data_IF_299027549595
#
_entry.id   IF_299027549595
#
_cell.length_a   1.000
_cell.length_b   1.000
_cell.length_c   1.000
_cell.angle_alpha   90.00
_cell.angle_beta   90.00
_cell.angle_gamma   90.00
#
_symmetry.space_group_name_H-M   'P 1'
#
loop_
_entity.id
_entity.type
_entity.pdbx_description
1 polymer ?
#
# COMPACT_ATOMS: atom_id res chain seq x y z
N UNK A 1 16.16 -15.82 -19.55
CA UNK A 1 16.34 -15.60 -18.21
C UNK A 1 15.12 -15.73 -17.19
N UNK A 2 15.28 -16.02 -16.25
CA UNK A 2 14.17 -16.29 -15.15
C UNK A 2 13.10 -14.74 -15.03
N UNK A 3 12.14 -14.93 -15.87
CA UNK A 3 10.66 -13.48 -15.62
C UNK A 3 10.45 -13.24 -14.61
N UNK A 4 10.92 -12.48 -13.80
CA UNK A 4 10.69 -12.23 -11.82
C UNK A 4 9.35 -11.66 -12.24
N UNK A 5 8.28 -12.04 -11.36
CA UNK A 5 7.19 -11.81 -11.63
C UNK A 5 6.76 -11.76 -9.46
N UNK A 6 6.26 -10.40 -9.50
CA UNK A 6 5.93 -10.10 -7.96
C UNK A 6 4.29 -11.41 -7.97
N UNK A 7 3.93 -11.71 -6.50
CA UNK A 7 5.19 -11.43 -5.12
C UNK A 7 6.09 -12.30 -5.12
N UNK A 8 7.11 -12.57 -4.46
CA UNK A 8 8.55 -12.91 -3.91
C UNK A 8 8.07 -14.07 -2.66
N UNK A 9 8.71 -14.68 -2.68
CA UNK A 9 8.37 -15.61 -1.67
C UNK A 9 8.79 -15.01 -0.30
N UNK A 10 10.10 -14.37 -0.01
CA UNK A 10 10.25 -13.57 0.74
C UNK A 10 10.18 -11.87 0.15
N UNK A 11 8.83 -10.99 0.98
CA UNK A 11 9.05 -9.83 -0.08
C UNK A 11 8.58 -8.78 1.01
N UNK A 12 7.97 -7.43 0.83
CA UNK A 12 7.93 -6.57 1.96
C UNK A 12 6.58 -5.59 0.86
N UNK A 13 6.56 -4.51 2.06
CA UNK A 13 4.82 -3.93 1.46
C UNK A 13 5.64 -2.59 0.53
N UNK A 14 6.49 -2.13 1.02
CA UNK A 14 6.96 -0.66 0.14
C UNK A 14 7.83 0.57 0.79
N UNK A 15 7.26 0.63 1.58
CA UNK A 15 7.98 1.41 2.77
C UNK A 15 8.95 1.53 3.71
N UNK A 16 10.17 2.36 3.32
CA UNK A 16 10.84 2.16 4.33
C UNK A 16 11.06 3.21 5.28
N UNK A 17 12.13 3.46 6.77
CA UNK A 17 12.01 4.04 7.70
C UNK A 17 12.82 5.36 7.08
N UNK A 18 12.49 6.71 7.39
CA UNK A 18 12.84 7.59 6.24
C UNK A 18 14.43 7.52 7.27
N UNK A 19 15.44 8.23 6.03
CA UNK A 19 17.05 8.47 6.73
C UNK A 19 16.95 10.28 7.26
N UNK A 20 17.46 10.11 8.14
CA UNK A 20 17.86 11.45 9.10
C UNK A 20 18.15 12.84 8.27
N UNK A 21 18.86 12.33 6.73
CA UNK A 21 19.23 13.21 5.36
C UNK A 21 18.15 13.85 4.99
N UNK A 22 16.95 13.05 4.73
CA UNK A 22 15.74 13.65 4.21
C UNK A 22 15.27 14.32 4.91
N UNK A 23 14.75 13.88 6.31
CA UNK A 23 13.92 14.54 7.44
C UNK A 23 14.48 16.16 7.43
N UNK A 24 15.74 16.27 7.45
CA UNK A 24 16.39 17.55 7.34
C UNK A 24 16.56 18.16 6.11
N UNK A 25 16.61 17.75 4.89
CA UNK A 25 16.06 18.39 3.38
C UNK A 25 15.15 18.95 3.61
N UNK A 26 13.87 17.71 3.97
CA UNK A 26 12.60 18.65 4.04
C UNK A 26 12.36 19.88 4.99
N UNK A 27 13.21 19.90 6.46
CA UNK A 27 13.03 20.75 6.97
C UNK A 27 13.38 22.19 6.35
N UNK A 28 14.51 22.07 5.48
CA UNK A 28 15.42 23.11 5.26
C UNK A 28 14.89 23.61 4.02
N UNK A 29 14.09 23.00 3.38
CA UNK A 29 13.16 22.53 1.87
C UNK A 29 12.02 23.62 2.33
N UNK A 30 11.34 23.65 3.36
CA UNK A 30 10.18 24.24 4.18
C UNK A 30 10.25 25.68 4.46
N UNK A 31 11.57 25.93 5.69
CA UNK A 31 12.50 27.01 5.80
C UNK A 31 12.88 28.08 4.54
N UNK A 32 12.84 27.35 3.27
CA UNK A 32 13.23 27.85 1.86
C UNK A 32 14.55 27.76 1.71
N UNK A 33 15.16 27.04 2.88
CA UNK A 33 17.14 27.20 2.96
C UNK A 33 17.83 26.43 1.78
N UNK A 34 16.58 25.30 1.03
CA UNK A 34 17.33 25.31 -0.15
C UNK A 34 16.26 24.36 -1.24
N UNK A 35 16.29 24.24 -2.51
CA UNK A 35 15.89 24.20 -3.87
C UNK A 35 15.35 23.23 -3.99
N UNK A 36 13.94 23.08 -4.61
CA UNK A 36 13.28 21.65 -4.88
C UNK A 36 14.38 21.15 -5.38
N UNK A 37 15.19 21.41 -6.18
CA UNK A 37 16.06 20.02 -7.13
C UNK A 37 17.61 20.05 -5.67
N UNK A 38 17.98 20.56 -4.91
CA UNK A 38 18.84 20.24 -3.92
C UNK A 38 17.88 19.32 -3.34
N UNK A 39 16.74 19.75 -2.75
CA UNK A 39 16.23 18.07 -2.05
C UNK A 39 15.85 16.84 -3.02
N UNK A 40 15.17 17.70 -4.63
CA UNK A 40 15.91 16.05 -5.24
C UNK A 40 16.59 15.38 -5.03
N UNK A 41 17.95 15.84 -4.75
CA UNK A 41 19.35 15.06 -4.78
C UNK A 41 19.54 14.57 -3.75
N UNK A 42 18.80 15.24 -2.85
CA UNK A 42 19.17 14.27 -1.50
C UNK A 42 18.30 12.72 -1.34
N UNK A 43 17.17 13.42 -1.62
CA UNK A 43 16.29 12.19 -2.02
C UNK A 43 16.29 11.22 -2.89
N UNK A 44 17.28 11.35 -4.11
CA UNK A 44 17.94 10.19 -5.55
C UNK A 44 18.92 9.74 -5.02
N UNK A 45 19.79 10.39 -3.92
CA UNK A 45 21.08 9.87 -2.62
C UNK A 45 20.32 8.44 -1.99
N UNK A 46 19.68 9.11 -1.31
CA UNK A 46 19.17 8.46 -0.25
C UNK A 46 18.03 6.91 -0.86
N UNK A 47 17.82 7.33 -1.77
CA UNK A 47 16.77 6.07 -2.65
C UNK A 47 18.02 5.10 -3.24
N UNK A 48 18.94 5.87 -3.29
CA UNK A 48 20.12 5.04 -4.26
C UNK A 48 20.38 4.02 -3.53
N UNK A 49 20.94 4.74 -2.29
CA UNK A 49 21.82 3.71 -1.10
C UNK A 49 20.91 2.63 -0.52
N UNK A 50 19.31 3.06 -0.40
CA UNK A 50 18.23 1.95 -0.32
C UNK A 50 18.21 0.98 -1.09
N UNK A 51 18.08 1.44 -2.31
CA UNK A 51 17.99 0.04 -3.20
C UNK A 51 18.81 -1.10 -3.08
N UNK A 52 20.91 -0.17 -2.88
CA UNK A 52 21.72 -0.77 -2.60
C UNK A 52 21.72 -1.93 -2.02
N UNK A 53 21.31 -1.03 -0.73
CA UNK A 53 20.84 -2.52 0.51
C UNK A 53 20.09 -3.28 0.22
N UNK A 54 18.56 -3.14 -0.50
CA UNK A 54 17.26 -3.95 -0.75
C UNK A 54 18.17 -5.19 -1.83
N UNK A 55 19.08 -4.54 -2.96
CA UNK A 55 19.72 -5.90 -3.40
C UNK A 55 20.75 -6.49 -2.62
N UNK A 56 21.46 -6.53 -1.70
CA UNK A 56 22.42 -6.77 -1.30
C UNK A 56 21.46 -7.35 -0.29
N UNK A 57 20.14 -7.51 0.34
CA UNK A 57 19.87 -8.42 1.40
C UNK A 57 19.45 -9.36 0.15
N UNK A 58 19.42 -9.33 -1.22
CA UNK A 58 19.05 -10.42 -2.10
C UNK A 58 16.87 -10.20 -2.37
N UNK A 59 16.51 -9.07 -1.66
CA UNK A 59 15.15 -9.09 -2.10
C UNK A 59 15.07 -8.88 -3.65
N UNK A 60 14.02 -9.60 -4.33
CA UNK A 60 14.16 -9.08 -6.00
C UNK A 60 12.75 -8.17 -6.29
N UNK A 61 12.16 -7.58 -5.08
CA UNK A 61 11.27 -6.05 -5.18
C UNK A 61 12.45 -5.49 -4.47
N UNK A 62 12.28 -4.17 -5.60
CA UNK A 62 13.59 -2.89 -5.11
C UNK A 62 11.66 -1.98 -5.56
N UNK A 63 12.05 -0.60 -4.20
CA UNK A 63 11.36 0.28 -4.03
C UNK A 63 11.99 1.49 -3.90
N UNK A 64 11.41 2.72 -3.96
CA UNK A 64 11.51 4.02 -3.60
C UNK A 64 11.88 4.34 -1.80
N UNK A 65 11.26 3.20 -1.25
CA UNK A 65 10.71 3.60 0.25
C UNK A 65 9.68 4.33 0.50
N UNK A 66 8.89 5.14 -0.25
CA UNK A 66 8.44 6.36 -0.41
C UNK A 66 8.90 7.42 0.34
N UNK A 67 10.31 7.58 0.00
CA UNK A 67 10.83 8.14 0.64
C UNK A 67 11.08 10.05 -0.36
N UNK A 68 9.86 9.83 -0.97
CA UNK A 68 9.48 11.50 -1.63
C UNK A 68 8.24 11.73 -0.97
N UNK A 69 7.45 10.76 -0.15
CA UNK A 69 6.26 11.16 0.17
C UNK A 69 6.13 11.48 1.69
N UNK A 70 5.11 12.93 2.06
CA UNK A 70 4.92 12.62 3.18
C UNK A 70 3.50 11.89 3.62
N UNK A 71 2.60 11.83 3.13
CA UNK A 71 1.74 10.47 3.04
C UNK A 71 1.86 9.42 1.69
N UNK A 72 1.80 8.34 2.32
CA UNK A 72 1.64 6.93 1.17
C UNK A 72 0.68 7.19 0.23
N UNK A 73 -0.65 7.70 0.80
CA UNK A 73 -1.54 8.08 -0.45
C UNK A 73 -1.37 9.40 -0.57
N UNK A 74 -1.47 10.71 -0.05
CA UNK A 74 -2.36 12.17 -0.22
C UNK A 74 -0.88 12.62 -1.49
N UNK A 75 -0.07 12.50 -1.17
CA UNK A 75 1.18 12.74 -2.21
C UNK A 75 1.04 11.85 -3.93
N UNK A 76 0.47 10.99 -3.68
CA UNK A 76 -0.26 10.30 -4.66
C UNK A 76 -1.33 11.18 -5.98
N UNK A 77 -2.45 11.33 -4.84
CA UNK A 77 -3.85 11.72 -4.98
C UNK A 77 -3.42 13.09 -4.95
N UNK A 78 -3.06 14.08 -4.79
CA UNK A 78 -2.18 15.60 -5.32
C UNK A 78 -1.32 15.52 -6.72
N UNK A 79 -1.64 14.38 -7.30
CA UNK A 79 -0.67 14.08 -8.90
C UNK A 79 -1.65 14.19 -9.86
N UNK A 80 -2.94 14.19 -9.24
CA UNK A 80 -4.41 13.51 -10.04
C UNK A 80 -4.49 15.27 -10.41
N UNK A 81 -4.40 15.71 -11.86
CA UNK A 81 -5.37 16.79 -11.99
C UNK A 81 -7.10 17.09 -11.61
N UNK A 82 -7.55 18.27 -11.05
CA UNK A 82 -8.85 18.24 -10.85
C UNK A 82 -8.71 17.68 -9.41
N UNK A 83 -7.73 17.53 -8.48
CA UNK A 83 -7.63 17.54 -7.22
C UNK A 83 -6.71 18.71 -6.52
N UNK A 84 -6.99 19.20 -5.61
CA UNK A 84 -6.26 20.03 -4.53
C UNK A 84 -5.48 19.56 -3.56
N UNK A 85 -4.61 20.04 -2.73
CA UNK A 85 -4.38 20.17 -1.45
C UNK A 85 -5.08 21.41 -0.77
N UNK A 86 -5.51 20.78 0.45
CA UNK A 86 -6.05 21.28 1.36
C UNK A 86 -5.74 20.73 2.88
N UNK A 87 -6.41 21.49 4.05
CA UNK A 87 -5.86 21.28 5.27
C UNK A 87 -7.67 21.35 5.87
N UNK A 88 -7.90 20.19 7.11
CA UNK A 88 -9.10 20.36 7.37
C UNK A 88 -8.91 20.50 8.89
N UNK A 89 -9.88 20.58 9.52
CA UNK A 89 -9.80 20.95 10.98
C UNK A 89 -9.07 19.84 11.81
N UNK A 90 -8.99 18.97 11.59
CA UNK A 90 -8.22 17.58 12.46
C UNK A 90 -7.47 16.63 11.19
N UNK A 91 -6.50 15.87 11.75
CA UNK A 91 -5.56 14.15 10.96
C UNK A 91 -6.87 13.51 11.08
N UNK A 92 -6.06 11.56 10.78
CA UNK A 92 -7.33 10.73 10.30
C UNK A 92 -6.37 10.55 12.25
N UNK A 93 -7.53 10.01 13.11
CA UNK A 93 -7.43 9.47 14.04
C UNK A 93 -7.02 7.88 14.13
N UNK A 94 -5.86 7.76 14.79
CA UNK A 94 -5.32 6.14 15.20
C UNK A 94 -5.03 6.18 16.68
N UNK A 95 -5.06 5.00 16.86
CA UNK A 95 -5.09 4.42 18.41
C UNK A 95 -4.32 5.53 18.95
N UNK A 96 -4.51 6.44 19.91
CA UNK A 96 -3.95 7.03 21.06
C UNK A 96 -2.95 8.45 20.32
N UNK A 97 -3.44 8.60 19.01
CA UNK A 97 -2.53 9.61 18.15
C UNK A 97 -3.33 10.34 16.59
N UNK A 98 -3.28 11.64 16.44
CA UNK A 98 -3.70 12.48 15.14
C UNK A 98 -2.95 12.21 14.37
N UNK A 99 -3.00 11.80 13.06
CA UNK A 99 -1.90 12.68 12.12
C UNK A 99 -2.11 13.83 11.89
N UNK A 100 -1.52 14.67 10.67
CA UNK A 100 -1.10 15.84 10.22
C UNK A 100 -2.60 15.96 9.31
N UNK A 101 -3.01 17.17 9.79
CA UNK A 101 -4.47 17.36 8.63
C UNK A 101 -4.74 17.62 7.76
N UNK A 102 -3.24 17.09 6.75
CA UNK A 102 -3.88 16.94 4.91
C UNK A 102 -4.99 16.46 4.51
N UNK A 103 -5.53 16.91 3.40
CA UNK A 103 -6.60 16.09 2.79
C UNK A 103 -6.53 16.52 1.65
N UNK A 104 -7.59 15.98 0.69
CA UNK A 104 -7.36 16.41 -0.69
C UNK A 104 -9.10 17.19 -0.76
N UNK A 105 -9.61 18.06 -2.18
CA UNK A 105 -10.61 18.60 -2.67
C UNK A 105 -10.64 18.27 -4.13
N UNK A 106 -11.74 17.79 -4.63
CA UNK A 106 -11.95 18.13 -6.02
C UNK A 106 -12.14 19.15 -6.17
N UNK A 107 -11.69 19.63 -7.71
CA UNK A 107 -11.59 21.37 -8.37
C UNK A 107 -12.00 21.39 -9.38
N UNK A 108 -11.98 20.03 -10.02
CA UNK A 108 -12.37 20.26 -11.34
C UNK A 108 -12.31 18.77 -12.03
N UNK A 109 -12.39 18.09 -13.42
CA UNK A 109 -12.38 16.97 -13.73
C UNK A 109 -11.04 16.06 -13.13
N UNK A 110 -10.78 14.88 -12.41
CA UNK A 110 -10.29 13.96 -12.59
C UNK A 110 -9.50 13.44 -13.74
N UNK A 111 -8.18 13.47 -13.77
CA UNK A 111 -7.03 13.29 -14.75
C UNK A 111 -5.87 12.44 -14.14
N UNK A 112 -5.32 11.70 -14.31
CA UNK A 112 -4.12 10.52 -14.25
C UNK A 112 -3.02 11.14 -15.18
N UNK A 113 -3.25 12.21 -16.09
CA UNK A 113 -2.37 13.15 -17.23
C UNK A 113 -1.12 13.44 -16.58
N UNK A 114 0.25 13.14 -16.99
CA UNK A 114 1.34 13.83 -16.60
C UNK A 114 1.50 13.78 -14.98
N UNK A 115 1.04 12.32 -14.08
CA UNK A 115 1.22 11.92 -13.28
C UNK A 115 2.53 12.00 -12.38
N UNK A 116 3.17 12.43 -11.38
CA UNK A 116 4.44 13.18 -10.85
C UNK A 116 5.29 11.91 -10.47
N UNK A 117 4.24 10.80 -9.97
CA UNK A 117 4.90 9.54 -9.50
C UNK A 117 5.39 8.55 -11.14
N UNK A 118 5.10 8.60 -12.04
CA UNK A 118 5.79 8.17 -13.52
C UNK A 118 7.26 8.80 -13.41
N UNK A 119 7.70 9.80 -12.87
CA UNK A 119 8.51 10.42 -12.92
C UNK A 119 9.83 10.13 -12.14
N UNK A 120 8.87 9.87 -10.83
CA UNK A 120 9.89 8.68 -9.79
C UNK A 120 9.96 7.46 -10.15
N UNK A 121 8.75 6.75 -10.45
CA UNK A 121 9.09 5.56 -11.22
C UNK A 121 10.11 5.53 -11.95
N UNK A 122 10.13 6.34 -13.06
CA UNK A 122 11.30 5.95 -13.79
C UNK A 122 13.08 6.42 -13.19
N UNK A 123 12.88 7.11 -12.02
CA UNK A 123 14.34 7.06 -11.34
C UNK A 123 15.02 5.42 -10.39
N UNK A 124 13.47 4.88 -10.15
CA UNK A 124 13.79 3.75 -9.26
C UNK A 124 13.89 2.61 -10.62
N UNK A 125 13.16 2.73 -11.80
CA UNK A 125 12.97 1.55 -12.95
C UNK A 125 14.71 1.60 -13.68
N UNK A 126 15.54 2.47 -13.28
CA UNK A 126 16.58 2.44 -13.83
C UNK A 126 18.05 1.27 -13.23
N UNK A 127 17.84 1.12 -11.76
CA UNK A 127 18.42 0.20 -10.72
C UNK A 127 18.09 -1.53 -11.05
N UNK A 128 16.95 -1.80 -11.61
CA UNK A 128 16.59 -2.67 -11.94
C UNK A 128 17.48 -3.69 -13.02
N UNK A 129 17.94 -5.11 -12.11
CA UNK A 129 19.30 -5.70 -12.98
C UNK A 129 18.14 -7.27 -13.07
N UNK A 130 18.50 -8.92 -13.60
CA UNK A 130 18.36 -9.73 -13.39
C UNK A 130 18.11 -10.62 -12.39
N UNK A 131 18.26 -9.44 -11.23
CA UNK A 131 17.64 -10.64 -10.23
C UNK A 131 16.78 -9.36 -9.43
N UNK A 132 16.36 -8.32 -9.71
CA UNK A 132 15.45 -7.52 -9.14
C UNK A 132 14.48 -6.20 -10.33
N UNK A 133 13.32 -6.06 -9.80
CA UNK A 133 12.21 -5.18 -10.29
C UNK A 133 11.87 -4.14 -9.31
N UNK A 134 11.43 -3.06 -10.60
CA UNK A 134 11.54 -2.15 -9.38
C UNK A 134 9.41 -1.98 -9.30
N UNK A 135 8.92 -2.16 -7.78
CA UNK A 135 7.57 -1.69 -7.81
C UNK A 135 7.26 -0.32 -7.19
N UNK A 136 5.98 -0.09 -8.26
CA UNK A 136 5.51 1.30 -7.67
C UNK A 136 4.63 0.79 -6.41
N UNK A 137 4.23 1.49 -5.65
CA UNK A 137 3.21 1.42 -4.45
C UNK A 137 2.78 2.72 -4.94
N UNK A 138 1.07 2.59 -4.65
CA UNK A 138 -0.05 3.98 -4.77
C UNK A 138 -1.35 3.36 -4.24
N UNK A 139 -2.08 4.08 -3.51
CA UNK A 139 -3.29 3.95 -2.90
C UNK A 139 -4.09 3.34 -3.66
N UNK A 140 -5.33 3.08 -3.59
CA UNK A 140 -6.22 2.00 -4.37
C UNK A 140 -7.40 3.01 -5.13
N UNK A 141 -7.90 3.31 -5.90
CA UNK A 141 -9.31 3.92 -6.25
C UNK A 141 -10.18 4.00 -5.29
N UNK A 142 -10.40 3.40 -4.32
CA UNK A 142 -11.51 2.92 -3.72
C UNK A 142 -11.19 3.57 -2.22
N UNK A 143 -9.65 3.72 -2.29
CA UNK A 143 -8.49 5.07 -1.11
C UNK A 143 -9.25 6.30 -1.56
N UNK A 144 -9.55 6.74 -2.38
CA UNK A 144 -8.91 8.34 -3.13
C UNK A 144 -10.98 7.97 -3.32
N UNK A 145 -11.52 7.41 -3.65
CA UNK A 145 -13.53 7.91 -3.30
C UNK A 145 -13.91 7.82 -2.10
N UNK A 146 -13.19 6.93 -1.30
CA UNK A 146 -13.12 7.19 0.73
C UNK A 146 -12.64 8.52 1.09
N UNK A 147 -11.74 9.13 0.06
CA UNK A 147 -10.72 10.55 0.85
C UNK A 147 -11.61 11.67 0.13
N UNK A 148 -12.11 11.65 -0.95
CA UNK A 148 -13.20 12.31 -1.25
C UNK A 148 -14.65 12.71 -0.77
N UNK A 149 -15.04 12.35 0.19
CA UNK A 149 -15.98 11.91 0.86
C UNK A 149 -15.98 12.34 2.39
N UNK A 150 -14.35 12.49 2.66
CA UNK A 150 -14.30 12.52 4.14
C UNK A 150 -14.65 13.84 4.84
N UNK A 151 -15.58 13.84 5.97
CA UNK A 151 -15.93 14.74 6.05
C UNK A 151 -16.74 15.93 5.42
N UNK A 152 -16.48 17.03 5.65
CA UNK A 152 -17.43 17.98 4.50
C UNK A 152 -16.79 18.20 3.17
N UNK A 153 -15.80 17.05 3.18
CA UNK A 153 -15.47 17.25 1.77
C UNK A 153 -16.21 16.38 0.34
N UNK A 154 -16.98 15.82 1.06
CA UNK A 154 -18.61 15.51 0.40
C UNK A 154 -19.58 16.00 -0.48
N UNK A 155 -19.80 17.18 0.17
CA UNK A 155 -20.53 18.29 -0.31
C UNK A 155 -19.69 18.99 -1.65
N UNK A 156 -18.25 19.26 -1.76
CA UNK A 156 -17.77 19.62 -2.84
C UNK A 156 -17.42 18.70 -3.99
N UNK A 157 -17.61 17.44 -3.41
CA UNK A 157 -17.08 16.08 -4.64
C UNK A 157 -18.39 16.55 -5.10
N UNK A 158 -20.04 16.33 -4.60
CA UNK A 158 -21.55 16.09 -5.21
C UNK A 158 -20.94 17.52 -6.09
N UNK A 159 -20.85 18.70 -6.01
CA UNK A 159 -21.11 19.91 -6.36
C UNK A 159 -20.36 19.55 -7.81
N UNK A 160 -19.06 19.23 -8.01
CA UNK A 160 -18.15 18.73 -9.01
C UNK A 160 -18.75 17.58 -9.87
N UNK A 161 -19.28 16.67 -9.35
CA UNK A 161 -19.66 15.58 -9.09
C UNK A 161 -21.22 15.28 -9.05
N UNK A 162 -22.24 16.11 -9.72
CA UNK A 162 -23.33 15.60 -9.42
C UNK A 162 -24.13 14.29 -9.76
N UNK A 163 -23.41 13.42 -10.65
CA UNK A 163 -23.73 11.86 -11.00
C UNK A 163 -22.61 11.10 -10.47
N UNK A 164 -22.59 10.56 -9.60
CA UNK A 164 -21.97 9.49 -8.61
C UNK A 164 -21.37 8.33 -9.68
N UNK A 165 -21.70 7.84 -10.82
CA UNK A 165 -21.31 6.87 -11.77
C UNK A 165 -20.27 8.01 -12.40
N UNK A 166 -20.56 8.84 -13.10
CA UNK A 166 -19.43 9.78 -13.65
C UNK A 166 -18.20 10.12 -13.32
N UNK A 167 -18.55 10.06 -11.54
CA UNK A 167 -17.45 10.09 -10.46
C UNK A 167 -16.51 9.05 -10.39
N UNK A 168 -17.04 7.34 -10.52
CA UNK A 168 -16.44 6.26 -10.20
C UNK A 168 -15.77 6.04 -11.74
N UNK A 169 -16.30 6.13 -12.90
CA UNK A 169 -15.25 6.27 -14.48
C UNK A 169 -14.48 7.20 -14.28
N UNK A 170 -14.42 8.77 -13.80
CA UNK A 170 -13.39 9.26 -14.18
C UNK A 170 -11.95 8.94 -13.05
N UNK A 171 -12.59 8.35 -11.93
CA UNK A 171 -11.41 8.00 -11.11
C UNK A 171 -10.68 6.99 -11.63
N UNK A 172 -11.58 5.60 -12.16
CA UNK A 172 -10.98 4.36 -13.03
C UNK A 172 -10.81 4.94 -14.41
N UNK A 173 -10.60 5.97 -15.14
CA UNK A 173 -9.65 6.66 -16.21
C UNK A 173 -8.76 7.41 -16.13
N UNK A 174 -8.40 7.58 -14.72
CA UNK A 174 -7.46 8.19 -14.32
C UNK A 174 -6.32 7.57 -13.71
N UNK A 175 -6.81 6.59 -12.80
CA UNK A 175 -5.93 5.15 -12.63
C UNK A 175 -5.61 4.43 -14.12
N UNK A 176 -6.08 3.93 -15.09
CA UNK A 176 -5.66 3.08 -16.02
C UNK A 176 -4.73 3.93 -17.00
N UNK A 177 -5.20 5.63 -17.01
CA UNK A 177 -3.65 6.63 -17.40
C UNK A 177 -2.80 6.77 -16.50
N UNK A 178 -2.34 6.50 -15.34
CA UNK A 178 -1.25 6.49 -14.72
C UNK A 178 -0.77 5.13 -14.83
N UNK A 179 -1.49 3.65 -14.99
CA UNK A 179 -1.35 2.80 -15.29
C UNK A 179 -0.62 2.04 -16.59
N UNK A 180 -1.34 3.00 -17.34
CA UNK A 180 -0.54 2.63 -18.81
C UNK A 180 0.80 3.71 -19.02
N UNK A 181 1.17 4.96 -18.45
CA UNK A 181 1.68 5.71 -18.41
C UNK A 181 3.21 4.91 -17.46
N UNK A 182 3.17 4.26 -16.37
CA UNK A 182 3.89 3.37 -15.42
C UNK A 182 4.12 2.22 -16.38
N UNK A 183 3.49 2.09 -17.32
CA UNK A 183 3.53 0.52 -17.87
C UNK A 183 4.75 0.77 -19.27
N UNK A 184 4.38 1.95 -19.93
CA UNK A 184 4.79 2.08 -21.00
C UNK A 184 6.85 2.70 -20.43
N UNK A 185 6.58 3.43 -19.14
CA UNK A 185 7.77 3.21 -18.64
C UNK A 185 8.51 2.30 -18.03
N UNK A 186 8.37 1.00 -18.64
CA UNK A 186 8.53 -0.33 -18.12
C UNK A 186 8.42 -0.92 -16.89
N UNK A 187 7.33 -0.37 -16.05
CA UNK A 187 6.98 -1.30 -14.87
C UNK A 187 6.03 -2.40 -15.27
N UNK A 188 6.47 -3.40 -14.04
CA UNK A 188 5.87 -5.07 -14.33
C UNK A 188 5.33 -5.26 -13.01
N UNK A 189 5.29 -4.12 -12.08
CA UNK A 189 5.02 -4.77 -10.64
C UNK A 189 4.28 -3.54 -9.91
N UNK A 190 3.02 -3.11 -9.34
CA UNK A 190 2.22 -2.05 -9.16
C UNK A 190 1.78 -2.85 -8.02
N UNK A 191 1.42 -2.01 -6.95
CA UNK A 191 0.40 -2.68 -5.45
C UNK A 191 -0.04 -1.28 -5.30
N UNK A 192 -1.38 -1.97 -5.11
CA UNK A 192 -2.87 -1.12 -4.65
C UNK A 192 -2.24 -1.53 -2.73
N UNK A 193 -2.07 0.00 -2.02
CA UNK A 193 -2.84 -0.13 -0.91
C UNK A 193 -3.82 0.63 -0.49
N UNK A 194 -4.83 -0.59 0.30
CA UNK A 194 -6.04 0.06 0.02
C UNK A 194 -6.56 -0.48 2.01
N UNK A 195 -6.53 1.18 2.76
CA UNK A 195 -6.92 0.48 4.07
C UNK A 195 -8.63 0.82 4.08
N UNK A 196 -9.45 0.71 3.11
CA UNK A 196 -11.43 1.20 3.05
C UNK A 196 -11.36 -0.63 3.52
N UNK A 197 -10.99 -1.55 3.16
CA UNK A 197 -11.61 -3.20 3.60
C UNK A 197 -10.67 -3.31 4.86
N UNK A 198 -10.28 -2.14 5.55
CA UNK A 198 -9.53 -2.79 6.49
C UNK A 198 -10.52 -2.52 7.58
N UNK A 199 -11.14 -0.86 7.38
CA UNK A 199 -12.22 -0.10 7.56
C UNK A 199 -13.65 -1.13 8.18
N UNK A 200 -13.58 -1.63 6.22
CA UNK A 200 -15.00 -2.95 6.97
C UNK A 200 -14.73 -3.86 7.29
N UNK A 201 -13.47 -4.27 8.27
CA UNK A 201 -13.35 -5.61 9.43
C UNK A 201 -13.86 -4.83 10.15
N UNK A 202 -13.71 -3.66 10.74
CA UNK A 202 -13.57 -3.37 12.18
C UNK A 202 -15.38 -2.73 12.31
N UNK A 203 -15.51 -3.86 13.38
CA UNK A 203 -17.26 -3.54 13.90
C UNK A 203 -17.59 -2.26 14.25
N UNK A 204 -16.52 -1.73 14.77
CA UNK A 204 -17.09 -0.10 14.68
C UNK A 204 -17.62 0.83 13.69
N UNK A 205 -16.74 0.77 12.53
CA UNK A 205 -16.82 0.92 10.98
C UNK A 205 -17.99 0.74 10.84
N UNK A 206 -18.79 -1.43 10.75
CA UNK A 206 -19.83 -1.64 10.58
C UNK A 206 -21.04 -1.11 11.50
N UNK A 207 -20.64 -1.05 12.59
CA UNK A 207 -21.99 -0.25 13.43
C UNK A 207 -22.41 0.75 12.74
N UNK A 208 -20.90 2.03 12.63
CA UNK A 208 -21.44 3.30 12.27
C UNK A 208 -22.23 3.29 10.77
N UNK A 209 -21.50 2.52 9.73
CA UNK A 209 -22.44 2.44 8.76
C UNK A 209 -23.76 1.84 8.68
N UNK A 210 -24.27 0.90 9.61
CA UNK A 210 -24.98 0.26 10.08
C UNK A 210 -26.38 1.31 10.43
N UNK A 211 -25.66 2.51 11.42
CA UNK A 211 -26.80 3.79 11.45
C UNK A 211 -27.02 4.51 10.71
N UNK A 212 -26.41 5.06 10.11
CA UNK A 212 -26.35 4.87 8.27
C UNK A 212 -27.65 4.41 8.08
N UNK A 213 -27.98 3.60 7.79
CA UNK A 213 -28.96 2.42 6.63
C UNK A 213 -27.86 2.18 5.73
N UNK A 214 -26.35 2.41 5.80
CA UNK A 214 -25.69 1.77 4.50
C UNK A 214 -24.98 -0.17 4.87
N UNK A 215 -25.65 -0.91 3.75
CA UNK A 215 -24.72 -1.77 4.07
C UNK A 215 -23.50 -2.42 3.74
N UNK A 216 -22.97 -2.87 4.64
CA UNK A 216 -21.61 -3.30 4.58
C UNK A 216 -21.36 -4.20 3.23
N UNK A 217 -21.98 -4.82 2.66
CA UNK A 217 -21.75 -5.19 1.16
C UNK A 217 -21.88 -4.65 0.11
N UNK A 218 -22.88 -3.19 0.13
CA UNK A 218 -22.88 -2.30 -0.97
C UNK A 218 -21.94 -1.81 -1.17
N UNK A 219 -21.34 -0.98 -0.03
CA UNK A 219 -20.43 -0.18 -0.35
C UNK A 219 -19.28 -0.76 -0.31
N UNK A 220 -19.03 -2.13 -0.10
CA UNK A 220 -17.92 -2.92 -0.18
C UNK A 220 -17.95 -3.68 -2.02
N UNK A 221 -18.69 -3.89 -2.39
CA UNK A 221 -19.66 -3.80 -3.67
C UNK A 221 -18.71 -2.69 -4.55
N UNK A 222 -19.14 -1.57 -4.39
CA UNK A 222 -18.76 -0.87 -5.07
C UNK A 222 -17.08 -0.31 -5.19
N UNK A 223 -16.72 -0.48 -3.93
CA UNK A 223 -15.22 -0.37 -4.00
C UNK A 223 -14.54 -1.35 -4.40
N UNK A 224 -14.80 -2.54 -4.29
CA UNK A 224 -14.54 -3.67 -5.34
C UNK A 224 -14.51 -3.61 -6.96
N UNK A 225 -15.99 -3.00 -7.16
CA UNK A 225 -16.14 -2.38 -8.76
C UNK A 225 -15.37 -1.41 -9.27
N UNK A 226 -15.01 -0.36 -8.73
CA UNK A 226 -14.50 0.89 -8.98
C UNK A 226 -12.52 0.58 -8.96
N UNK A 227 -11.59 -0.48 -7.84
CA UNK A 227 -10.60 -1.21 -7.85
C UNK A 227 -10.51 -1.80 -9.42
N UNK A 228 -11.71 -2.72 -9.63
CA UNK A 228 -11.63 -3.80 -10.73
C UNK A 228 -11.67 -2.58 -12.49
N UNK A 229 -12.81 -1.45 -11.99
CA UNK A 229 -13.04 -0.36 -13.15
C UNK A 229 -11.09 0.11 -13.56
N UNK A 230 -10.61 0.40 -12.62
CA UNK A 230 -8.93 0.72 -12.79
C UNK A 230 -8.07 0.09 -13.17
N UNK A 231 -8.57 -1.44 -13.11
CA UNK A 231 -7.58 -2.62 -13.54
C UNK A 231 -7.90 -3.10 -15.44
N UNK A 232 -9.28 -2.78 -15.79
CA UNK A 232 -9.78 -2.81 -17.24
C UNK A 232 -8.58 -2.58 -18.14
N UNK A 233 -8.40 -3.47 -19.12
CA UNK A 233 -6.96 -3.59 -20.27
C UNK A 233 -5.75 -3.59 -19.35
N UNK A 234 -5.35 -3.98 -18.23
CA UNK A 234 -4.20 -4.18 -18.06
C UNK A 234 -3.75 -4.91 -18.26
N UNK A 235 -2.00 -4.70 -18.99
CA UNK A 235 -1.17 -5.82 -19.57
C UNK A 235 -1.44 -7.28 -19.13
N UNK A 236 -1.01 -7.97 -19.56
CA UNK A 236 -1.06 -9.70 -18.76
C UNK A 236 0.45 -9.71 -17.95
N UNK A 237 1.70 -9.16 -18.56
CA UNK A 237 2.61 -9.07 -18.23
C UNK A 237 2.82 -8.15 -16.81
N UNK A 238 1.71 -7.67 -16.50
CA UNK A 238 2.16 -6.52 -15.33
C UNK A 238 1.58 -7.00 -14.11
N UNK A 239 2.66 -7.82 -13.11
CA UNK A 239 1.79 -7.82 -11.85
C UNK A 239 0.73 -6.66 -11.24
N UNK A 240 -0.06 -6.92 -10.78
CA UNK A 240 -1.07 -6.42 -9.89
C UNK A 240 -1.23 -6.87 -8.38
N UNK A 241 -0.87 -6.39 -7.01
CA UNK A 241 -1.14 -6.67 -6.08
C UNK A 241 -1.83 -5.52 -5.20
N UNK A 242 -2.82 -6.18 -4.24
CA UNK A 242 -3.11 -5.08 -3.21
C UNK A 242 -2.63 -5.62 -1.86
N UNK A 243 -2.21 -5.03 -1.04
CA UNK A 243 -2.43 -4.58 0.53
C UNK A 243 -3.11 -4.07 0.78
N UNK A 244 -3.61 -4.72 1.88
CA UNK A 244 -5.46 -4.87 2.75
C UNK A 244 -4.42 -4.33 3.93
N UNK A 245 -4.33 -2.85 3.93
CA UNK A 245 -3.68 -2.15 5.23
C UNK A 245 -4.52 -1.76 6.45
N UNK A 246 -4.58 -2.25 7.58
CA UNK A 246 -5.03 -2.01 9.24
C UNK A 246 -4.68 -0.73 9.55
N UNK A 247 -4.35 0.36 8.34
CA UNK A 247 -3.52 1.51 9.40
C UNK A 247 -2.61 1.33 10.02
N UNK A 248 -1.23 2.13 9.29
CA UNK A 248 -0.24 1.91 10.11
C UNK A 248 0.18 3.45 10.44
N UNK A 249 0.43 3.51 11.84
CA UNK A 249 0.84 4.93 11.71
C UNK A 249 2.03 5.14 12.95
N UNK A 250 3.27 5.48 12.81
CA UNK A 250 3.92 5.58 14.37
C UNK A 250 3.92 4.20 14.88
N UNK A 251 3.64 3.40 15.51
CA UNK A 251 3.69 1.92 15.49
C UNK A 251 2.11 1.89 16.25
N UNK A 252 1.32 2.68 15.81
CA UNK A 252 -0.63 2.39 16.21
C UNK A 252 -1.17 1.82 14.82
N UNK A 253 -2.36 1.78 14.90
CA UNK A 253 -3.42 1.07 13.97
C UNK A 253 -4.34 2.18 14.02
N UNK A 254 -5.36 1.62 13.08
CA UNK A 254 -6.82 2.66 12.35
C UNK A 254 -7.85 1.46 12.80
N UNK A 255 -7.51 0.35 12.14
CA UNK A 255 -8.79 -0.88 11.98
C UNK A 255 -8.36 -1.96 12.99
N UNK A 256 -9.41 -2.86 13.14
CA UNK A 256 -9.32 -4.13 13.81
C UNK A 256 -10.37 -5.66 13.20
N UNK A 257 -10.21 -5.91 13.62
CA UNK A 257 -11.14 -7.65 12.90
C UNK A 257 -10.14 -8.46 11.82
N UNK A 258 -10.53 -9.73 11.91
CA UNK A 258 -9.93 -10.67 11.01
C UNK A 258 -11.14 -9.90 9.55
N UNK A 259 -10.85 -10.67 8.92
CA UNK A 259 -10.74 -10.53 7.43
C UNK A 259 -12.45 -11.03 6.69
N UNK A 260 -12.79 -12.31 7.99
CA UNK A 260 -14.38 -12.58 7.37
C UNK A 260 -15.39 -11.99 7.03
N UNK A 261 -15.42 -10.62 7.51
CA UNK A 261 -16.79 -9.41 6.49
C UNK A 261 -16.53 -9.57 4.97
N UNK A 262 -15.22 -9.18 4.64
CA UNK A 262 -15.23 -9.07 3.75
C UNK A 262 -14.39 -9.90 2.27
N UNK A 263 -14.20 -11.22 2.68
CA UNK A 263 -13.30 -12.46 2.21
C UNK A 263 -14.35 -12.70 0.91
N UNK A 264 -15.15 -12.85 0.95
CA UNK A 264 -16.13 -13.34 -0.02
C UNK A 264 -16.54 -12.18 -1.29
N UNK A 265 -16.07 -11.00 -1.24
CA UNK A 265 -16.10 -10.17 -2.02
C UNK A 265 -14.67 -10.07 -2.08
N UNK A 266 -13.60 -9.14 -1.58
CA UNK A 266 -12.52 -9.20 -1.92
C UNK A 266 -11.45 -10.27 -2.71
N UNK A 267 -11.70 -11.51 -1.51
CA UNK A 267 -10.86 -12.10 -1.89
C UNK A 267 -11.30 -13.15 -3.41
N UNK A 268 -12.39 -13.31 -4.00
CA UNK A 268 -12.94 -13.87 -4.67
C UNK A 268 -13.12 -13.22 -5.94
N UNK A 269 -12.81 -11.62 -5.73
CA UNK A 269 -13.64 -11.34 -6.91
C UNK A 269 -12.61 -9.88 -7.10
N UNK A 270 -11.78 -9.71 -6.66
CA UNK A 270 -10.57 -8.10 -6.96
C UNK A 270 -9.81 -8.82 -7.89
N UNK A 271 -9.41 -8.03 -8.92
CA UNK A 271 -8.93 -8.50 -10.24
C UNK A 271 -7.08 -8.59 -10.08
N UNK A 272 -6.67 -8.79 -8.78
CA UNK A 272 -5.25 -8.98 -8.97
C UNK A 272 -4.73 -10.51 -8.47
N UNK A 273 -3.07 -9.94 -8.75
CA UNK A 273 -2.33 -11.40 -8.77
C UNK A 273 -2.55 -11.73 -7.62
N UNK A 274 -2.14 -11.07 -6.19
CA UNK A 274 -1.93 -11.45 -4.89
C UNK A 274 -2.53 -10.25 -3.89
N UNK A 275 -2.61 -10.93 -2.69
CA UNK A 275 -2.86 -10.11 -1.69
C UNK A 275 -2.24 -10.07 -0.98
N UNK A 276 -1.53 -8.45 0.18
CA UNK A 276 -0.59 -8.32 1.27
C UNK A 276 -1.32 -8.69 1.97
N UNK A 277 -1.71 -9.34 3.32
CA UNK A 277 -2.24 -9.59 4.25
C UNK A 277 -1.41 -9.55 5.89
N UNK A 278 -2.29 -8.12 6.38
CA UNK A 278 -1.86 -8.15 8.11
C UNK A 278 -2.32 -9.64 9.00
N UNK A 279 -1.22 -10.28 9.72
CA UNK A 279 -1.33 -11.14 10.75
C UNK A 279 -0.82 -11.14 11.88
N UNK A 280 0.23 -10.06 11.88
CA UNK A 280 1.32 -10.22 12.79
C UNK A 280 0.74 -10.22 14.19
N UNK A 281 -1.02 -9.77 14.85
CA UNK A 281 -1.21 -9.64 15.76
C UNK A 281 -2.59 -10.48 16.08
N UNK A 282 -3.13 -10.82 17.00
CA UNK A 282 -4.14 -11.58 17.20
C UNK A 282 -5.00 -10.98 16.97
N UNK A 283 -5.43 -9.41 16.96
CA UNK A 283 -6.28 -9.12 16.73
C UNK A 283 -6.58 -8.56 14.66
N UNK A 284 -6.14 -9.16 14.36
CA UNK A 284 -5.51 -9.55 12.53
C UNK A 284 -6.77 -10.68 12.36
N UNK A 285 -7.16 -11.50 13.46
CA UNK A 285 -7.45 -13.33 13.10
C UNK A 285 -7.04 -14.24 12.69
N UNK A 286 -7.70 -15.11 11.96
CA UNK A 286 -7.45 -16.21 12.25
C UNK A 286 -7.41 -16.57 10.44
N UNK A 287 -7.18 -17.80 10.20
CA UNK A 287 -6.65 -17.54 8.56
C UNK A 287 -7.41 -18.51 7.51
N UNK A 288 -8.72 -18.61 8.08
CA UNK A 288 -10.45 -19.24 7.62
C UNK A 288 -10.66 -18.41 6.34
N UNK A 289 -10.72 -16.86 6.36
CA UNK A 289 -11.25 -16.69 5.35
C UNK A 289 -10.15 -16.54 3.82
N UNK A 290 -8.76 -17.32 4.15
CA UNK A 290 -8.10 -17.43 3.08
C UNK A 290 -8.34 -18.36 1.79
N UNK A 291 -9.80 -19.25 2.34
CA UNK A 291 -10.66 -20.38 1.56
C UNK A 291 -11.39 -19.79 0.76
N UNK A 292 -11.80 -18.41 0.62
CA UNK A 292 -12.15 -17.58 -0.77
C UNK A 292 -11.60 -17.29 -1.39
N UNK A 293 -10.32 -16.98 -1.43
CA UNK A 293 -8.80 -16.35 -2.25
C UNK A 293 -9.49 -17.42 -3.92
N UNK A 294 -9.66 -16.59 -4.55
CA UNK A 294 -9.84 -17.24 -6.24
C UNK A 294 -8.27 -18.06 -6.90
N UNK A 295 -9.01 -18.89 -7.78
CA UNK A 295 -7.95 -19.62 -7.96
C UNK A 295 -6.56 -18.85 -8.46
N UNK A 296 -5.48 -19.20 -8.33
CA UNK A 296 -4.45 -18.61 -9.07
C UNK A 296 -4.19 -17.52 -8.59
N UNK A 297 -4.31 -16.94 -7.62
CA UNK A 297 -4.25 -16.05 -6.59
C UNK A 297 -3.32 -16.25 -5.47
N UNK A 298 -1.87 -15.50 -5.49
CA UNK A 298 -1.17 -15.63 -4.41
C UNK A 298 -1.69 -14.81 -2.89
N UNK A 299 -1.27 -15.47 -2.04
CA UNK A 299 -1.18 -14.40 -0.88
C UNK A 299 0.15 -14.52 -0.16
N UNK A 300 0.53 -13.22 0.24
CA UNK A 300 1.98 -12.89 1.13
C UNK A 300 1.00 -12.11 2.81
N UNK A 301 1.93 -13.60 3.45
CA UNK A 301 1.45 -13.45 4.76
C UNK A 301 2.04 -12.58 5.70
N UNK A 302 1.46 -10.96 5.85
CA UNK A 302 2.46 -10.96 6.86
C UNK A 302 2.42 -10.84 8.19
N UNK A 303 3.60 -12.12 8.30
CA UNK A 303 3.60 -12.52 10.03
C UNK A 303 4.42 -11.61 10.69
N UNK A 304 5.15 -10.77 10.21
CA UNK A 304 6.51 -9.98 11.03
C UNK A 304 5.78 -8.59 11.79
N UNK A 305 5.79 -8.10 12.51
CA UNK A 305 5.30 -7.04 13.04
C UNK A 305 6.29 -5.44 12.53
N UNK A 306 6.28 -4.62 11.69
CA UNK A 306 6.88 -3.58 11.85
C UNK A 306 6.91 -2.39 12.77
N UNK A 307 5.66 -2.33 13.54
CA UNK A 307 5.49 -1.60 14.88
C UNK A 307 6.42 -2.07 16.05
N UNK A 308 7.21 -3.09 16.58
CA UNK A 308 8.08 -3.28 17.87
C UNK A 308 9.09 -4.08 17.20
N UNK A 309 10.40 -3.47 17.95
CA UNK A 309 11.83 -3.99 17.28
C UNK A 309 12.13 -4.43 17.77
N UNK A 310 11.45 -5.72 18.69
CA UNK A 310 11.82 -7.55 18.72
C UNK A 310 11.68 -8.52 17.96
N UNK A 311 12.05 -9.27 18.05
CA UNK A 311 12.14 -10.22 16.74
C UNK A 311 11.08 -11.36 16.95
N UNK A 312 10.44 -11.63 16.05
CA UNK A 312 9.66 -12.15 16.30
C UNK A 312 10.28 -14.02 16.37
N UNK A 313 10.02 -15.41 17.07
CA UNK A 313 9.89 -16.30 17.15
C UNK A 313 10.00 -17.13 15.73
N UNK A 314 10.89 -17.61 15.45
CA UNK A 314 11.66 -18.04 14.10
C UNK A 314 10.00 -19.55 13.76
N UNK A 315 10.52 -20.46 14.69
CA UNK A 315 9.59 -21.74 14.70
C UNK A 315 7.99 -20.96 14.80
N UNK A 316 7.38 -20.22 15.66
CA UNK A 316 6.57 -19.52 15.97
C UNK A 316 5.80 -19.18 14.21
N UNK A 317 6.94 -18.75 13.32
CA UNK A 317 6.29 -18.02 12.65
C UNK A 317 6.30 -19.29 11.42
N UNK A 318 7.24 -20.40 10.96
CA UNK A 318 6.57 -21.27 10.29
C UNK A 318 5.27 -22.31 10.77
N UNK A 319 5.39 -22.34 11.95
CA UNK A 319 3.88 -22.54 12.21
C UNK A 319 2.90 -22.60 11.56
N UNK A 320 2.84 -20.84 12.16
CA UNK A 320 1.46 -19.85 11.32
C UNK A 320 1.64 -20.10 9.76
N UNK A 321 2.48 -20.34 9.47
CA UNK A 321 3.07 -20.61 7.93
C UNK A 321 1.87 -21.70 7.32
N UNK A 322 2.64 -22.69 8.21
CA UNK A 322 1.43 -24.19 7.69
C UNK A 322 0.06 -24.43 8.55
N UNK A 323 -0.19 -23.43 9.39
CA UNK A 323 -1.52 -23.22 9.17
C UNK A 323 -2.38 -22.48 8.28
N UNK A 324 -1.97 -21.71 7.84
CA UNK A 324 -2.44 -20.98 6.65
C UNK A 324 -2.87 -21.92 5.37
N UNK A 325 -1.97 -23.26 5.02
CA UNK A 325 -1.62 -23.87 4.30
C UNK A 325 -2.63 -24.69 4.17
N UNK A 326 -3.54 -24.86 5.45
CA UNK A 326 -4.81 -25.70 5.42
C UNK A 326 -6.06 -24.98 4.54
N UNK A 327 -5.66 -23.88 4.48
CA UNK A 327 -6.93 -23.39 3.66
C UNK A 327 -6.25 -22.99 2.19
N UNK A 328 -4.96 -22.64 2.21
CA UNK A 328 -4.58 -22.51 0.56
C UNK A 328 -3.05 -23.16 0.41
N UNK A 329 -2.49 -23.69 -0.52
CA UNK A 329 -1.49 -24.45 -1.02
C UNK A 329 -0.44 -23.55 -0.41
N UNK A 330 0.47 -24.67 -0.12
CA UNK A 330 1.87 -23.32 0.28
C UNK A 330 2.40 -22.76 -0.89
N UNK A 331 2.85 -23.24 -2.13
CA UNK A 331 3.27 -23.01 -3.72
C UNK A 331 2.28 -21.63 -3.81
N UNK A 332 1.19 -20.92 -3.01
CA UNK A 332 0.60 -20.13 -3.43
C UNK A 332 0.76 -18.85 -2.33
N UNK A 333 1.28 -19.21 -1.18
CA UNK A 333 1.65 -18.72 -0.15
C UNK A 333 3.24 -18.18 0.02
N UNK A 334 3.49 -16.79 0.33
CA UNK A 334 4.50 -16.34 0.20
C UNK A 334 4.79 -15.40 2.18
N UNK A 335 5.87 -14.73 2.29
CA UNK A 335 6.28 -14.15 3.88
C UNK A 335 6.39 -12.69 3.54
N UNK A 336 6.00 -11.94 4.30
CA UNK A 336 6.28 -10.15 4.62
C UNK A 336 6.09 -9.85 6.11
N UNK A 337 6.86 -8.72 6.33
CA UNK A 337 6.28 -7.98 7.37
C UNK A 337 4.60 -7.55 6.55
N UNK A 338 3.86 -7.40 7.96
CA UNK A 338 2.33 -7.09 7.85
C UNK A 338 2.30 -6.27 6.81
N UNK A 339 3.00 -4.49 7.45
CA UNK A 339 2.56 -3.48 6.59
C UNK A 339 4.36 -2.90 6.07
N UNK A 340 4.18 -2.09 5.79
CA UNK A 340 5.24 -1.09 5.44
C UNK A 340 5.89 -0.52 7.02
N UNK A 341 7.72 0.29 6.58
CA UNK A 341 7.86 0.26 7.97
C UNK A 341 7.96 1.73 8.62
N UNK A 342 7.01 2.30 7.54
CA UNK A 342 6.78 3.68 7.44
C UNK A 342 5.74 4.60 6.80
N UNK A 343 4.44 4.68 7.80
CA UNK A 343 3.41 5.25 6.45
C UNK A 343 3.08 6.77 6.66
N UNK A 344 4.26 7.17 7.04
CA UNK A 344 3.98 9.05 7.32
C UNK A 344 5.67 9.27 7.59
N UNK A 345 5.83 10.24 6.88
CA UNK A 345 7.15 10.72 7.71
C UNK A 345 8.26 10.43 9.18
N UNK A 346 7.10 10.62 9.74
CA UNK A 346 7.46 9.96 11.10
C UNK A 346 8.13 8.67 11.22
N UNK A 347 7.40 7.67 10.54
CA UNK A 347 7.60 6.36 10.66
C UNK A 347 7.61 5.20 11.96
N UNK A 348 7.91 4.29 11.80
CA UNK A 348 7.52 3.54 13.09
C UNK A 348 8.77 3.45 14.28
N UNK A 349 8.30 3.49 15.16
CA UNK A 349 9.17 3.43 16.88
C UNK A 349 10.46 2.35 16.70
N UNK A 350 11.23 2.35 15.25
CA UNK A 350 11.70 1.47 14.95
C UNK A 350 13.51 1.79 14.48
N UNK A 351 14.56 1.40 14.83
CA UNK A 351 16.05 2.03 14.00
C UNK A 351 16.08 1.42 12.84
N UNK A 352 16.61 1.59 12.16
CA UNK A 352 17.33 0.85 10.57
C UNK A 352 18.02 -0.64 10.63
N UNK A 353 18.40 -0.54 11.66
CA UNK A 353 19.36 -2.53 12.22
C UNK A 353 17.84 -2.57 11.76
N UNK A 354 16.87 -2.37 13.14
CA UNK A 354 16.21 -3.01 13.79
C UNK A 354 15.29 -3.90 12.23
N UNK A 355 14.72 -3.08 11.34
CA UNK A 355 14.19 -3.12 10.22
C UNK A 355 14.61 -3.96 8.57
N UNK A 356 16.64 -3.59 9.17
CA UNK A 356 16.82 -4.57 8.27
C UNK A 356 17.35 -6.24 9.13
N UNK A 357 17.16 -5.97 10.25
CA UNK A 357 17.10 -7.54 11.06
C UNK A 357 15.82 -8.41 10.88
N UNK A 358 14.84 -7.91 10.73
CA UNK A 358 13.52 -7.99 10.39
C UNK A 358 13.25 -8.84 9.00
N UNK A 359 13.70 -7.87 7.84
CA UNK A 359 14.14 -8.87 6.78
C UNK A 359 14.78 -9.76 6.63
N UNK A 360 15.69 -9.59 7.02
CA UNK A 360 16.78 -10.86 7.49
C UNK A 360 15.88 -12.04 7.84
N UNK A 361 15.24 -11.91 9.22
CA UNK A 361 14.27 -12.97 9.19
C UNK A 361 13.10 -13.42 8.88
N UNK A 362 12.70 -12.79 8.06
CA UNK A 362 11.21 -12.97 6.66
C UNK A 362 12.47 -13.26 5.74
N UNK A 363 13.69 -13.25 5.15
CA UNK A 363 14.71 -14.10 4.30
C UNK A 363 14.32 -15.86 4.52
N UNK A 364 15.65 -15.75 5.83
CA UNK A 364 15.55 -16.84 6.57
C UNK A 364 14.59 -18.19 6.97
N UNK A 365 13.19 -17.21 6.99
CA UNK A 365 11.60 -18.27 7.32
C UNK A 365 11.96 -18.30 6.26
N UNK A 366 11.90 -18.07 4.95
CA UNK A 366 11.25 -18.30 3.59
C UNK A 366 12.39 -19.37 3.06
N UNK A 367 13.64 -18.76 2.93
CA UNK A 367 14.50 -20.21 2.49
C UNK A 367 14.32 -21.32 3.01
N UNK A 368 13.95 -21.38 4.29
CA UNK A 368 13.66 -22.69 5.23
C UNK A 368 12.36 -23.45 4.57
N UNK A 369 11.07 -22.75 4.47
CA UNK A 369 9.71 -23.32 4.20
C UNK A 369 9.96 -22.91 2.71
N UNK A 370 10.22 -22.69 1.88
CA UNK A 370 9.93 -22.94 0.33
C UNK A 370 11.29 -23.29 -0.29
N UNK A 371 12.34 -23.85 0.47
CA UNK A 371 13.78 -24.35 -0.27
C UNK A 371 14.41 -23.72 -0.95
N UNK A 372 14.26 -22.76 -1.22
CA UNK A 372 15.24 -21.85 -2.17
C UNK A 372 16.31 -20.62 -1.76
#
# INVERSE_FOLDING_TARGET
>A
MVTLRSPFRYDFVGSFLRPQAIKTARAEFKAGEITREQLTAVENEQITLLIEKQKRAGYHAITDGEFRRSYWHLDFMWGFAGIDEIELDHGYYFQGEETTHGSIRVSGKISGENHPFVEHYKFVKQFEDENCIARQTMPAPAQLLAELYREDNGKNTDTVYPDHEQLLQDIAAAYRTVIRDLYNAGCRSIQFDDCTWGMFCDPNYQAFIAQAGVKLEDQANEYLRLNNLALEGRPADLALTTHVCRGNYHSTWASRGGYAPIAPILFAHENVDAFYLEFDDERSGNFEPLQYVAEGKKVVLGLITTKSPRLEDKAAVIARIHEAEKYIPLDRLCLSPQCGFASCEIGNKLTDLEQWNKLKLVKEIAEEVWGK
#
